data_IF_790975630886
#
_entry.id   IF_790975630886
#
_cell.length_a   1.000
_cell.length_b   1.000
_cell.length_c   1.000
_cell.angle_alpha   90.00
_cell.angle_beta   90.00
_cell.angle_gamma   90.00
#
_symmetry.space_group_name_H-M   'P 1'
#
loop_
_entity.id
_entity.type
_entity.pdbx_description
1 polymer ?
#
# COMPACT_ATOMS: atom_id res chain seq x y z
N UNK A 1 -2.59 7.32 10.43
CA UNK A 1 -1.85 6.90 9.14
C UNK A 1 -2.24 7.37 7.89
N UNK A 2 -1.48 8.43 7.33
CA UNK A 2 -1.47 8.79 5.99
C UNK A 2 -0.05 8.65 5.15
N UNK A 3 -0.82 6.96 3.81
CA UNK A 3 0.18 7.16 3.00
C UNK A 3 -0.40 7.74 1.85
N UNK A 4 0.67 8.81 1.55
CA UNK A 4 0.52 9.89 0.45
C UNK A 4 1.34 9.55 -0.61
N UNK A 5 1.00 9.15 -1.89
CA UNK A 5 1.48 9.05 -2.89
C UNK A 5 1.67 10.04 -3.44
N UNK A 6 3.54 10.11 -4.32
CA UNK A 6 3.98 10.94 -4.93
C UNK A 6 3.39 11.34 -6.19
N UNK A 7 2.54 12.76 -5.99
CA UNK A 7 1.88 12.88 -7.89
C UNK A 7 2.80 13.80 -8.87
N UNK A 8 3.32 13.17 -9.36
CA UNK A 8 4.14 14.71 -10.73
C UNK A 8 2.80 14.73 -11.55
N UNK A 9 1.76 15.70 -11.47
CA UNK A 9 1.22 16.43 -12.54
C UNK A 9 1.83 17.80 -12.70
N UNK A 10 2.63 18.37 -13.61
CA UNK A 10 2.24 19.79 -14.30
C UNK A 10 3.74 20.15 -13.58
N UNK A 11 4.94 19.72 -13.49
CA UNK A 11 6.27 19.86 -13.00
C UNK A 11 6.57 20.77 -11.61
N UNK A 12 5.70 20.49 -10.78
CA UNK A 12 5.61 21.26 -9.56
C UNK A 12 6.25 20.10 -8.63
N UNK A 13 7.54 20.40 -8.30
CA UNK A 13 8.19 19.62 -7.16
C UNK A 13 7.67 20.36 -5.57
N UNK A 14 6.93 19.82 -4.97
CA UNK A 14 5.76 20.03 -3.69
C UNK A 14 6.15 20.01 -2.34
N UNK A 15 7.41 18.82 -2.33
CA UNK A 15 8.54 18.39 -1.30
C UNK A 15 9.78 18.07 -1.56
N UNK A 16 11.09 17.92 -1.78
CA UNK A 16 12.33 17.49 -1.75
C UNK A 16 13.10 16.66 -1.01
N UNK A 17 12.25 16.78 0.78
CA UNK A 17 12.45 15.93 1.83
C UNK A 17 11.48 15.56 2.62
N UNK A 18 12.18 14.50 3.50
CA UNK A 18 10.60 13.92 4.28
C UNK A 18 11.72 13.76 5.79
N UNK A 19 10.57 13.86 6.43
CA UNK A 19 10.84 13.58 7.99
C UNK A 19 10.27 11.95 8.23
N UNK A 20 11.48 11.12 8.75
CA UNK A 20 10.88 10.04 9.18
C UNK A 20 10.27 9.73 10.43
N UNK A 21 9.60 9.05 10.81
CA UNK A 21 8.51 9.07 12.02
C UNK A 21 8.40 7.70 12.30
N UNK A 22 8.54 6.50 11.56
CA UNK A 22 7.87 5.10 12.49
C UNK A 22 8.88 4.54 11.40
N UNK A 23 9.05 3.12 12.11
CA UNK A 23 9.41 1.80 11.35
C UNK A 23 9.04 0.97 11.74
N UNK A 24 8.60 -0.24 11.37
CA UNK A 24 8.63 -1.87 11.67
C UNK A 24 9.14 -2.75 10.68
N UNK A 25 10.80 -2.89 11.11
CA UNK A 25 11.17 -4.29 10.15
C UNK A 25 10.23 -5.47 10.05
N UNK A 26 9.55 -5.56 11.43
CA UNK A 26 8.60 -6.94 11.58
C UNK A 26 7.56 -6.73 10.98
N UNK A 27 6.93 -6.17 9.97
CA UNK A 27 5.96 -5.63 9.24
C UNK A 27 5.92 -4.66 7.87
N UNK A 28 7.43 -5.21 7.76
CA UNK A 28 7.79 -4.26 6.65
C UNK A 28 7.18 -2.59 6.47
N UNK A 29 7.19 -2.06 6.84
CA UNK A 29 6.51 -0.59 7.18
C UNK A 29 7.43 0.40 7.17
N UNK A 30 7.26 1.50 6.44
CA UNK A 30 8.29 3.16 6.91
C UNK A 30 7.25 4.16 7.01
N UNK A 31 6.93 5.05 7.96
CA UNK A 31 6.12 6.35 8.16
C UNK A 31 6.90 7.06 7.78
N UNK A 32 6.54 8.39 6.75
CA UNK A 32 7.47 9.24 6.64
C UNK A 32 6.36 10.49 6.33
N UNK A 33 6.72 11.70 7.11
CA UNK A 33 5.57 13.30 6.59
C UNK A 33 6.74 13.86 5.24
N UNK A 34 6.05 13.83 4.59
CA UNK A 34 6.98 15.24 3.63
C UNK A 34 7.17 16.23 4.19
N UNK A 35 8.07 16.95 3.95
CA UNK A 35 8.87 18.41 4.36
C UNK A 35 7.56 19.20 3.39
N UNK A 36 6.79 19.96 3.17
CA UNK A 36 5.81 20.58 2.45
C UNK A 36 6.83 21.70 1.97
N UNK A 37 7.32 22.98 0.85
CA UNK A 37 7.51 23.48 0.73
C UNK A 37 6.70 24.65 0.96
N UNK A 38 6.83 25.51 1.55
CA UNK A 38 6.04 27.27 1.88
C UNK A 38 5.31 27.30 0.70
N UNK A 39 4.05 27.61 1.23
CA UNK A 39 2.69 28.37 -0.27
C UNK A 39 2.22 26.63 -0.94
N UNK A 40 2.28 25.68 -0.48
CA UNK A 40 1.83 24.54 -0.90
C UNK A 40 1.08 23.60 0.09
N UNK A 41 -0.24 23.72 -1.19
CA UNK A 41 -1.26 23.00 -0.34
C UNK A 41 -1.64 21.81 -1.39
N UNK A 42 -1.65 20.82 -0.01
CA UNK A 42 -1.51 19.32 -0.54
C UNK A 42 -3.11 18.83 -0.78
N UNK A 43 -4.37 19.22 -0.43
CA UNK A 43 -5.17 19.35 -0.37
C UNK A 43 -5.74 19.10 -1.79
N UNK A 44 -5.35 19.19 -2.52
CA UNK A 44 -5.54 19.21 -4.27
C UNK A 44 -5.07 17.68 -4.36
N UNK A 45 -4.34 17.15 -4.07
CA UNK A 45 -4.09 15.67 -4.22
C UNK A 45 -4.87 14.83 -3.37
N UNK A 46 -5.88 15.03 -2.76
CA UNK A 46 -6.34 13.78 -2.18
C UNK A 46 -5.53 13.52 -1.01
N UNK A 47 -6.27 12.37 -0.59
CA UNK A 47 -5.85 11.14 0.33
C UNK A 47 -6.35 10.44 0.41
N UNK A 48 -5.94 8.91 0.80
CA UNK A 48 -6.67 7.54 0.90
C UNK A 48 -6.87 6.87 2.33
N UNK A 49 -7.90 6.64 2.44
CA UNK A 49 -8.70 6.45 3.77
C UNK A 49 -8.30 4.93 4.16
N UNK A 50 -8.24 4.55 5.23
CA UNK A 50 -7.77 3.07 5.54
C UNK A 50 -8.72 2.07 6.00
N UNK A 51 -8.99 0.89 6.38
CA UNK A 51 -10.42 0.63 6.53
C UNK A 51 -9.00 -0.57 8.05
N UNK A 52 -10.04 -0.04 9.34
CA UNK A 52 -9.05 -0.35 10.41
C UNK A 52 -9.42 -2.35 10.69
N UNK A 53 -10.23 -2.89 10.04
CA UNK A 53 -10.85 -4.24 9.71
C UNK A 53 -10.26 -4.62 9.27
N UNK A 54 -8.83 -4.48 8.47
CA UNK A 54 -7.53 -5.06 7.75
C UNK A 54 -8.56 -5.37 6.34
N UNK A 55 -7.64 -6.42 5.66
CA UNK A 55 -8.53 -6.98 4.45
C UNK A 55 -9.20 -8.21 5.03
N UNK A 56 -10.38 -8.58 4.30
CA UNK A 56 -11.64 -9.98 4.12
C UNK A 56 -11.09 -10.62 3.43
N UNK A 57 -11.50 -12.05 3.32
CA UNK A 57 -11.29 -13.02 2.38
C UNK A 57 -12.41 -12.67 1.76
N UNK A 58 -11.45 -13.57 -0.06
CA UNK A 58 -12.31 -12.86 -1.00
C UNK A 58 -12.83 -11.98 -1.37
N UNK A 59 -12.42 -10.33 -0.64
CA UNK A 59 -12.95 -9.73 -1.47
C UNK A 59 -12.12 -8.73 -2.85
N UNK A 60 -12.63 -8.27 -2.82
CA UNK A 60 -11.88 -7.56 -5.05
C UNK A 60 -11.56 -6.74 -4.20
N UNK A 61 -9.43 -6.64 -5.16
CA UNK A 61 -9.05 -5.58 -4.46
C UNK A 61 -8.11 -4.77 -5.77
N UNK A 62 -7.71 -3.56 -5.98
CA UNK A 62 -6.78 -3.28 -6.89
C UNK A 62 -5.63 -2.69 -5.99
N UNK A 63 -4.49 -2.52 -6.86
CA UNK A 63 -3.05 -1.96 -6.53
C UNK A 63 -3.08 -1.03 -7.57
N UNK A 64 -2.29 0.32 -6.93
CA UNK A 64 -2.12 1.70 -7.38
C UNK A 64 -0.03 1.50 -7.44
N UNK A 65 0.79 1.81 -8.31
CA UNK A 65 1.56 1.46 -8.01
C UNK A 65 2.83 1.83 -8.87
N UNK A 66 4.13 2.03 -9.32
CA UNK A 66 5.00 2.21 -9.76
C UNK A 66 5.60 1.60 -10.19
N UNK A 67 5.16 0.10 -11.29
CA UNK A 67 5.57 -0.51 -11.40
C UNK A 67 6.94 -0.69 -12.20
N UNK A 68 8.86 -1.18 -12.05
CA UNK A 68 9.60 -0.57 -12.78
C UNK A 68 10.36 0.50 -12.95
N UNK A 69 9.40 1.30 -12.12
CA UNK A 69 10.11 2.75 -11.89
C UNK A 69 9.17 3.91 -12.99
N UNK A 70 8.08 3.04 -13.73
CA UNK A 70 7.14 3.62 -15.01
C UNK A 70 6.16 4.38 -14.28
N UNK A 71 5.88 5.17 -14.71
CA UNK A 71 4.44 5.78 -14.54
C UNK A 71 3.45 5.09 -13.88
N UNK A 72 2.55 5.82 -13.54
CA UNK A 72 1.59 5.15 -12.28
C UNK A 72 0.86 4.03 -13.00
N UNK A 73 0.72 2.61 -12.68
CA UNK A 73 -0.12 1.29 -13.33
C UNK A 73 -1.21 1.18 -12.24
N UNK A 74 -2.07 0.62 -12.56
CA UNK A 74 -3.32 0.17 -12.13
C UNK A 74 -3.33 -1.33 -12.31
N UNK A 75 -3.05 -2.36 -11.25
CA UNK A 75 -3.42 -3.72 -11.21
C UNK A 75 -5.05 -4.07 -10.74
N UNK A 76 -5.55 -4.73 -11.66
CA UNK A 76 -7.52 -4.23 -11.61
C UNK A 76 -7.99 -5.99 -11.57
N UNK A 77 -7.39 -6.48 -12.30
CA UNK A 77 -7.59 -8.14 -12.99
C UNK A 77 -6.60 -8.83 -13.26
N UNK A 78 -6.57 -9.98 -12.97
CA UNK A 78 -5.72 -11.12 -13.30
C UNK A 78 -6.83 -11.87 -14.86
N UNK A 79 -5.87 -12.96 -15.26
CA UNK A 79 -6.50 -14.22 -15.82
C UNK A 79 -7.63 -14.48 -15.78
N UNK A 80 -8.17 -14.61 -14.13
CA UNK A 80 -9.11 -15.17 -13.99
C UNK A 80 -10.43 -14.47 -13.54
N UNK A 81 -10.38 -13.22 -13.47
CA UNK A 81 -11.16 -11.97 -13.28
C UNK A 81 -10.64 -10.81 -12.73
N UNK A 82 -11.56 -10.51 -11.34
CA UNK A 82 -11.25 -9.53 -10.37
C UNK A 82 -9.41 -9.92 -9.61
N UNK A 83 -8.91 -9.04 -9.09
CA UNK A 83 -7.83 -8.89 -7.93
C UNK A 83 -8.81 -9.48 -7.12
N UNK A 84 -8.34 -10.24 -5.86
CA UNK A 84 -8.98 -10.72 -4.60
C UNK A 84 -8.21 -11.06 -3.49
N UNK A 85 -8.05 -10.56 -2.08
CA UNK A 85 -7.73 -11.71 -1.21
C UNK A 85 -8.05 -12.95 -1.13
N UNK A 86 -6.88 -13.62 -1.28
CA UNK A 86 -7.04 -15.56 -0.96
C UNK A 86 -7.07 -15.63 0.31
N UNK A 87 -6.22 -15.14 1.43
CA UNK A 87 -5.66 -15.16 2.67
C UNK A 87 -6.18 -14.18 3.30
N UNK A 88 -6.50 -14.13 4.64
CA UNK A 88 -6.08 -12.89 5.38
C UNK A 88 -5.35 -13.26 6.74
N UNK A 89 -4.30 -14.53 6.79
CA UNK A 89 -3.00 -14.85 7.12
C UNK A 89 -2.13 -15.96 6.16
N UNK A 90 -1.39 -15.38 6.36
CA UNK A 90 -0.55 -16.01 5.17
C UNK A 90 1.24 -15.55 5.42
N UNK A 91 1.87 -16.91 5.73
CA UNK A 91 3.13 -16.65 5.77
C UNK A 91 4.19 -16.82 5.01
N UNK A 92 4.55 -15.79 4.15
CA UNK A 92 5.29 -15.63 2.81
C UNK A 92 7.09 -15.80 3.33
N UNK A 93 7.42 -15.95 2.12
CA UNK A 93 8.62 -15.15 2.26
C UNK A 93 9.35 -14.14 3.13
N UNK A 94 8.56 -13.24 2.73
CA UNK A 94 9.19 -11.68 3.13
C UNK A 94 8.46 -11.74 5.12
N UNK A 95 7.54 -12.43 5.16
CA UNK A 95 6.74 -12.12 6.72
C UNK A 95 6.28 -13.23 7.23
N UNK A 96 6.08 -13.69 8.65
CA UNK A 96 5.30 -14.27 9.27
C UNK A 96 3.96 -14.44 9.46
N UNK A 97 3.41 -13.25 9.34
CA UNK A 97 2.09 -13.23 9.00
C UNK A 97 1.64 -11.81 8.38
N UNK A 98 0.99 -12.24 7.10
CA UNK A 98 0.41 -11.26 6.20
C UNK A 98 -1.13 -11.84 5.71
N UNK A 99 -1.31 -10.75 4.69
CA UNK A 99 -2.33 -11.19 3.82
C UNK A 99 -1.95 -11.91 2.55
N UNK A 100 -2.33 -12.57 1.56
CA UNK A 100 -2.23 -13.16 0.12
C UNK A 100 -3.64 -12.45 -0.61
N UNK A 101 -2.94 -12.70 -1.69
CA UNK A 101 -3.72 -11.99 -2.58
C UNK A 101 -3.08 -12.12 -4.07
N UNK A 102 -3.80 -12.25 -5.15
CA UNK A 102 -3.61 -12.16 -6.91
C UNK A 102 -4.25 -11.18 -7.51
N UNK A 103 -3.11 -10.72 -7.87
CA UNK A 103 -2.90 -9.05 -9.12
C UNK A 103 -1.32 -9.47 -9.73
N UNK A 104 -1.55 -8.82 -10.98
CA UNK A 104 -0.31 -8.63 -11.52
C UNK A 104 0.75 -7.36 -10.82
N UNK A 105 1.76 -8.04 -10.26
CA UNK A 105 3.36 -6.78 -9.64
C UNK A 105 3.74 -7.67 -9.90
N UNK A 106 4.78 -6.34 -10.00
CA UNK A 106 6.46 -6.55 -10.66
C UNK A 106 7.83 -5.82 -9.26
N UNK A 107 8.55 -6.00 -9.15
CA UNK A 107 9.41 -4.96 -8.70
C UNK A 107 8.81 -3.50 -8.79
N UNK A 108 9.37 -2.58 -7.79
CA UNK A 108 8.84 -1.11 -7.60
C UNK A 108 7.62 -1.18 -7.27
N UNK A 109 6.48 -2.19 -7.27
CA UNK A 109 5.11 -1.81 -6.35
C UNK A 109 5.28 -2.11 -4.96
N UNK A 110 6.23 -2.94 -4.42
CA UNK A 110 6.52 -2.84 -3.17
C UNK A 110 6.65 -1.30 -2.45
N UNK A 111 5.72 -1.58 -1.02
CA UNK A 111 5.35 -0.22 -0.46
C UNK A 111 3.56 0.33 -0.83
N UNK A 112 3.39 -0.19 -2.07
CA UNK A 112 2.06 0.28 -2.73
C UNK A 112 0.83 -0.27 -2.00
N UNK A 113 -0.32 0.72 -2.20
CA UNK A 113 -1.57 0.34 -1.03
C UNK A 113 -2.35 -0.85 -1.64
N UNK A 114 -2.96 -1.37 -1.46
CA UNK A 114 -3.90 -2.71 -1.91
C UNK A 114 -5.45 -1.89 -1.46
N UNK A 115 -5.93 -1.83 -2.35
CA UNK A 115 -7.46 -1.02 -1.81
C UNK A 115 -8.58 -2.04 -2.45
N UNK A 116 -9.11 -2.17 -1.14
CA UNK A 116 -10.86 -2.36 -1.54
C UNK A 116 -11.41 -1.75 -2.87
N UNK A 117 -11.63 -2.67 -3.55
CA UNK A 117 -12.46 -2.15 -5.00
C UNK A 117 -13.77 -1.68 -4.57
N UNK A 118 -14.62 -2.29 -4.03
CA UNK A 118 -16.13 -1.86 -3.46
C UNK A 118 -15.92 -0.93 -2.20
N UNK A 119 -15.32 -0.83 -1.32
CA UNK A 119 -15.47 0.19 -0.77
C UNK A 119 -14.64 1.28 -0.58
N UNK A 120 -13.35 1.42 -1.74
CA UNK A 120 -12.27 2.44 -2.56
C UNK A 120 -11.67 3.14 -0.59
N UNK A 121 -11.06 1.73 0.13
CA UNK A 121 -10.44 2.44 1.22
C UNK A 121 -8.47 1.26 1.14
N UNK A 122 -8.17 1.00 1.41
CA UNK A 122 -6.71 0.88 1.33
C UNK A 122 -6.93 -0.20 2.75
N UNK A 123 -6.79 -1.65 2.54
CA UNK A 123 -6.67 -2.49 2.97
C UNK A 123 -5.10 -3.59 3.69
N UNK A 124 -4.58 -2.59 2.65
CA UNK A 124 -3.05 -3.14 3.23
C UNK A 124 -2.08 -2.50 1.91
N UNK A 125 -0.68 -2.98 2.35
CA UNK A 125 0.07 -2.57 1.70
C UNK A 125 0.87 -3.34 1.04
N UNK A 126 1.29 -3.80 -0.33
CA UNK A 126 2.27 -4.66 -0.72
C UNK A 126 3.67 -4.80 -0.38
N UNK A 127 3.82 -5.56 -0.49
CA UNK A 127 5.70 -5.72 0.35
C UNK A 127 6.13 -7.18 -0.68
N UNK A 128 5.73 -7.96 -0.60
CA UNK A 128 6.23 -9.15 -1.10
C UNK A 128 5.53 -10.01 -2.58
N UNK A 129 6.33 -10.27 -3.46
CA UNK A 129 5.91 -10.96 -4.78
C UNK A 129 6.25 -12.47 -4.62
N UNK A 130 4.38 -12.87 -5.11
CA UNK A 130 4.73 -14.53 -5.41
C UNK A 130 4.29 -14.36 -7.01
N UNK A 131 3.15 -13.86 -7.74
CA UNK A 131 2.62 -14.08 -8.52
C UNK A 131 4.22 -14.34 -10.12
N UNK A 132 4.00 -15.10 -11.06
CA UNK A 132 2.95 -16.15 -11.27
C UNK A 132 2.75 -17.35 -10.38
N UNK A 133 3.70 -18.02 -9.71
CA UNK A 133 3.97 -19.02 -9.48
C UNK A 133 3.19 -19.51 -8.08
N UNK A 134 2.59 -18.01 -7.39
CA UNK A 134 2.04 -18.27 -6.22
C UNK A 134 0.90 -16.77 -5.77
N UNK A 135 0.66 -17.02 -4.60
CA UNK A 135 0.19 -15.27 -4.20
C UNK A 135 1.18 -14.29 -4.20
N UNK A 136 0.59 -13.09 -4.26
CA UNK A 136 1.19 -12.13 -3.72
C UNK A 136 1.14 -11.90 -2.07
N UNK A 137 1.86 -10.78 -1.36
CA UNK A 137 1.29 -10.65 -0.13
C UNK A 137 1.21 -9.24 0.51
N UNK A 138 1.03 -8.62 0.95
CA UNK A 138 0.73 -7.69 1.88
C UNK A 138 0.83 -7.38 3.25
N UNK A 139 1.63 -6.59 3.84
CA UNK A 139 1.25 -6.16 5.49
C UNK A 139 -0.02 -5.26 5.23
N UNK A 140 -1.09 -6.09 6.46
CA UNK A 140 -2.54 -5.75 6.91
C UNK A 140 -2.62 -4.35 7.41
N UNK A 141 -3.45 -3.62 7.05
CA UNK A 141 -3.25 -2.26 7.78
C UNK A 141 -3.64 -1.70 8.46
N UNK A 142 -4.12 -2.75 9.67
CA UNK A 142 -4.80 -2.51 11.16
C UNK A 142 -3.73 -2.95 11.61
N UNK A 143 -2.52 -3.84 11.38
CA UNK A 143 -1.76 -3.75 12.25
C UNK A 143 -0.77 -2.88 12.11
N UNK A 144 -0.66 -2.22 10.78
CA UNK A 144 0.19 -1.20 10.75
C UNK A 144 -0.35 0.25 12.31
N UNK A 145 -1.79 0.39 11.74
CA UNK A 145 -2.54 1.35 12.52
C UNK A 145 -2.38 0.50 14.16
N UNK A 146 -2.07 -0.27 14.75
CA UNK A 146 -2.02 -0.98 16.16
C UNK A 146 -0.64 -0.10 16.41
N UNK A 147 1.03 -0.79 15.74
CA UNK A 147 1.79 -0.56 15.78
C UNK A 147 1.56 0.99 15.82
N UNK A 148 1.62 1.58 15.40
CA UNK A 148 1.92 3.31 15.40
C UNK A 148 0.64 4.07 16.95
N UNK A 149 -0.22 3.14 16.88
CA UNK A 149 -1.09 3.52 18.18
C UNK A 149 -0.40 3.07 19.39
N UNK A 150 0.52 2.14 19.78
CA UNK A 150 1.24 1.55 20.40
C UNK A 150 2.61 2.75 20.46
N UNK A 151 3.08 3.45 19.85
CA UNK A 151 4.06 4.39 19.55
C UNK A 151 3.35 5.65 19.64
N UNK A 152 2.26 6.52 19.91
CA UNK A 152 1.08 7.61 20.07
C UNK A 152 2.21 7.81 19.24
N UNK A 153 1.48 7.77 17.95
CA UNK A 153 1.47 8.37 16.10
C UNK A 153 0.24 8.62 15.96
#
# INVERSE_FOLDING_TARGET
ARVEHIVLEGHRIVATSATFLATSPSSDFTLVKLNVKDGVDLAKYGYLQVRLDGPKLNETIHILGHAAAWPKRFAVTTLGGPGTVTSTSFQSLCQADEFAYRLDTQGGNSGSPVVSTDENVVVGIHNCGGCPDGDNAGIKINNVFDILKAQNI
#
